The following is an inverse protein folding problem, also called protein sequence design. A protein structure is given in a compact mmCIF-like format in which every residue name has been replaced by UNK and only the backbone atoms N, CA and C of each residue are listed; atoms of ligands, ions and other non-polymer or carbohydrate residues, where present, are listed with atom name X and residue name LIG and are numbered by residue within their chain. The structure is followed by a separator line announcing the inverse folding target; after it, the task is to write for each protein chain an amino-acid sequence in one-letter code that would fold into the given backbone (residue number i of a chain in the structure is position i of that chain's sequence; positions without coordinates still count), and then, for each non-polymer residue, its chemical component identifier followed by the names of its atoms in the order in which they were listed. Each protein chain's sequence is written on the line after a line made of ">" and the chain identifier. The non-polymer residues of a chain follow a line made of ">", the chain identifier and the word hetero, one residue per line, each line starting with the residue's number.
data_IF_069936366478
#
_entry.id   IF_069936366478
#
_cell.length_a   1.000
_cell.length_b   1.000
_cell.length_c   1.000
_cell.angle_alpha   90.00
_cell.angle_beta   90.00
_cell.angle_gamma   90.00
#
_symmetry.space_group_name_H-M   'P 1'
#
loop_
_entity.id
_entity.type
_entity.pdbx_description
1 polymer ?
#
# COMPACT_ATOMS: atom_id res chain seq x y z
N UNK A 1 9.11 -5.12 3.58
CA UNK A 1 10.26 -5.82 3.42
C UNK A 1 10.16 -6.33 2.31
N UNK A 2 11.65 -5.97 1.48
CA UNK A 2 12.11 -6.55 0.16
C UNK A 2 13.34 -6.42 -0.09
N UNK A 3 13.98 -7.82 -0.44
CA UNK A 3 15.22 -8.32 -0.44
C UNK A 3 15.62 -8.55 1.08
N UNK A 4 14.86 -8.77 2.10
CA UNK A 4 15.65 -8.72 3.22
C UNK A 4 16.30 -7.45 4.28
N UNK A 5 15.44 -6.43 3.31
CA UNK A 5 15.52 -4.64 3.44
C UNK A 5 14.41 -4.45 3.98
N UNK A 6 14.16 -3.46 4.98
CA UNK A 6 13.16 -2.34 5.40
C UNK A 6 13.62 -0.98 4.62
N UNK A 7 12.22 -0.67 4.51
CA UNK A 7 11.93 0.90 3.93
C UNK A 7 11.05 1.62 4.36
N UNK A 8 11.61 2.84 4.40
CA UNK A 8 10.27 3.95 4.64
C UNK A 8 11.06 5.18 4.30
N UNK A 9 10.35 6.15 4.34
CA UNK A 9 10.13 7.12 3.80
C UNK A 9 10.99 8.52 4.63
N UNK A 10 12.02 9.21 4.66
CA UNK A 10 12.43 10.28 5.56
C UNK A 10 13.04 11.77 4.05
N UNK A 11 12.19 12.49 4.26
CA UNK A 11 12.05 13.76 3.63
C UNK A 11 11.92 13.34 2.04
N UNK A 12 13.26 13.39 1.56
CA UNK A 12 13.62 12.87 -0.01
C UNK A 12 14.36 12.27 -0.11
N UNK A 13 14.11 11.38 0.67
CA UNK A 13 15.07 10.05 0.85
C UNK A 13 14.41 9.07 1.10
N UNK A 14 14.93 7.58 0.50
CA UNK A 14 14.38 6.33 1.49
C UNK A 14 15.66 5.83 2.13
N UNK A 15 14.79 5.61 3.58
CA UNK A 15 16.02 5.03 4.33
C UNK A 15 16.17 3.51 3.95
N UNK A 16 17.02 2.94 3.57
CA UNK A 16 16.94 1.41 4.01
C UNK A 16 17.56 0.53 5.05
N UNK A 17 17.18 -0.28 6.02
CA UNK A 17 17.36 -1.00 7.07
C UNK A 17 17.76 -2.12 6.37
N UNK A 18 19.20 -2.78 5.96
CA UNK A 18 19.40 -4.09 5.90
C UNK A 18 19.61 -5.59 7.13
N UNK A 19 18.62 -6.12 6.96
CA UNK A 19 18.10 -6.99 8.16
C UNK A 19 19.17 -7.89 8.31
N UNK A 20 19.92 -8.34 7.06
CA UNK A 20 21.21 -9.50 7.32
C UNK A 20 22.48 -8.44 7.82
N UNK A 21 22.84 -7.34 7.22
CA UNK A 21 23.89 -6.76 8.12
C UNK A 21 23.98 -5.72 8.71
N UNK A 22 22.42 -5.45 9.42
CA UNK A 22 22.21 -4.67 9.99
C UNK A 22 22.68 -3.28 10.10
N UNK A 23 22.98 -2.47 8.98
CA UNK A 23 23.57 -1.73 7.94
C UNK A 23 22.06 -0.62 7.75
N UNK A 24 22.22 0.63 8.22
CA UNK A 24 20.93 1.73 6.83
C UNK A 24 22.13 2.09 5.90
N UNK A 25 21.37 2.33 5.07
CA UNK A 25 21.91 3.42 3.64
C UNK A 25 20.64 4.14 3.44
N UNK A 26 21.27 5.28 2.48
CA UNK A 26 19.59 6.00 1.86
C UNK A 26 19.91 5.60 0.80
N UNK A 27 18.77 5.52 -0.14
CA UNK A 27 18.19 5.32 -1.46
C UNK A 27 17.36 6.53 -1.64
N UNK A 28 17.23 6.45 -3.23
CA UNK A 28 17.12 7.93 -4.15
C UNK A 28 15.50 7.31 -4.30
N UNK A 29 14.87 8.37 -3.93
CA UNK A 29 13.15 8.32 -4.21
C UNK A 29 13.08 8.82 -5.74
N UNK A 30 12.03 8.06 -6.09
CA UNK A 30 11.49 8.22 -7.36
C UNK A 30 10.93 9.17 -8.35
N UNK A 31 10.97 10.44 -7.20
CA UNK A 31 10.51 11.79 -7.46
C UNK A 31 10.92 12.67 -5.91
N UNK A 32 11.44 13.79 -5.87
CA UNK A 32 10.97 14.90 -4.95
C UNK A 32 9.76 16.02 -4.78
N UNK A 33 9.03 16.22 -4.00
CA UNK A 33 9.39 15.36 -2.53
C UNK A 33 8.90 14.16 -2.63
N UNK A 34 9.56 12.99 -1.36
CA UNK A 34 9.60 11.76 -1.86
C UNK A 34 7.92 11.35 -1.75
N UNK A 35 8.38 9.92 -1.65
CA UNK A 35 6.47 9.17 -1.74
C UNK A 35 6.38 9.16 -0.47
N UNK A 36 4.73 8.84 -0.30
CA UNK A 36 3.60 8.60 0.53
C UNK A 36 3.71 7.49 1.11
N UNK A 37 3.87 6.57 0.50
CA UNK A 37 4.06 4.86 0.62
C UNK A 37 4.86 3.86 -0.29
N UNK A 38 5.69 3.25 0.54
CA UNK A 38 6.38 1.95 -0.36
C UNK A 38 6.13 0.40 0.29
N UNK A 39 6.04 -0.14 -0.92
CA UNK A 39 5.04 -1.72 -0.62
C UNK A 39 5.83 -2.51 -2.07
N UNK A 40 5.73 -3.57 -2.06
CA UNK A 40 6.26 -5.08 -2.93
C UNK A 40 5.29 -4.87 -3.97
N UNK A 41 5.54 -4.61 -5.27
CA UNK A 41 4.10 -5.23 -6.45
C UNK A 41 5.12 -6.23 -7.64
N UNK A 42 4.57 -6.92 -7.44
CA UNK A 42 4.77 -7.79 -9.13
C UNK A 42 6.74 -8.19 -9.07
N UNK A 43 7.22 -8.67 -7.71
CA UNK A 43 8.25 -8.90 -7.07
C UNK A 43 9.47 -7.73 -7.04
N UNK A 44 8.78 -6.66 -7.53
CA UNK A 44 10.11 -5.45 -7.20
C UNK A 44 9.24 -4.16 -5.62
N UNK A 45 9.98 -3.39 -5.62
CA UNK A 45 9.91 -2.82 -4.91
C UNK A 45 9.22 -1.14 -5.39
N UNK A 46 8.01 -0.83 -4.92
CA UNK A 46 7.31 0.18 -5.43
C UNK A 46 6.94 1.56 -4.59
N UNK A 47 6.51 2.50 -5.27
CA UNK A 47 6.33 4.06 -4.39
C UNK A 47 5.16 4.21 -4.64
N UNK A 48 4.28 5.29 -4.18
CA UNK A 48 3.48 5.88 -4.29
C UNK A 48 2.95 6.87 -4.03
N UNK A 49 3.10 8.11 -4.54
CA UNK A 49 3.15 9.21 -4.74
C UNK A 49 2.02 10.38 -5.31
N UNK A 50 1.55 11.11 -4.11
CA UNK A 50 0.16 12.10 -4.41
C UNK A 50 0.35 12.91 -5.16
N UNK A 51 0.10 13.47 -6.67
CA UNK A 51 -0.10 14.44 -6.93
C UNK A 51 -1.04 15.51 -6.71
N UNK A 52 -0.66 16.72 -6.69
CA UNK A 52 -1.76 18.15 -6.25
C UNK A 52 -1.09 18.31 -7.38
N UNK A 53 -2.25 19.14 -8.03
CA UNK A 53 -3.68 19.55 -7.98
C UNK A 53 -4.58 18.64 -8.01
N UNK A 54 -4.02 17.46 -9.28
CA UNK A 54 -4.92 16.60 -9.59
C UNK A 54 -5.71 15.43 -9.05
N UNK A 55 -5.25 15.33 -8.29
CA UNK A 55 -6.09 14.22 -6.79
C UNK A 55 -5.66 12.82 -7.70
N UNK A 56 -4.75 12.85 -7.78
CA UNK A 56 -4.11 11.24 -8.64
C UNK A 56 -2.83 10.97 -7.47
N UNK A 57 -2.95 10.00 -8.00
CA UNK A 57 -2.01 9.09 -7.15
C UNK A 57 -0.72 7.74 -8.10
N UNK A 58 0.78 8.03 -8.49
CA UNK A 58 1.38 8.22 -9.34
C UNK A 58 2.05 6.87 -8.79
N UNK A 59 2.32 5.47 -9.14
CA UNK A 59 2.94 4.36 -9.39
C UNK A 59 3.88 4.59 -9.93
N UNK A 60 5.79 4.18 -9.19
CA UNK A 60 6.85 4.06 -9.50
C UNK A 60 7.46 2.77 -8.82
N UNK A 61 7.80 2.09 -9.63
CA UNK A 61 9.00 0.94 -9.68
C UNK A 61 10.04 0.84 -9.82
N UNK A 62 10.71 0.14 -8.62
CA UNK A 62 12.39 0.49 -8.48
C UNK A 62 12.92 -0.70 -10.05
N UNK A 63 12.70 -0.42 -10.62
CA UNK A 63 13.07 -1.23 -12.11
C UNK A 63 14.64 -1.43 -11.83
N UNK A 64 15.95 -0.93 -11.61
CA UNK A 64 16.94 -1.40 -10.98
C UNK A 64 17.38 -0.95 -9.82
N UNK A 65 16.74 -1.44 -8.95
CA UNK A 65 17.09 -1.49 -7.57
C UNK A 65 18.58 -1.34 -6.73
N UNK A 66 19.53 -2.02 -7.83
CA UNK A 66 20.88 -1.81 -7.41
C UNK A 66 21.40 -0.82 -7.90
N UNK A 67 21.00 0.16 -9.02
CA UNK A 67 21.25 1.31 -9.14
C UNK A 67 20.40 2.21 -9.06
N UNK A 68 19.23 2.36 -8.04
CA UNK A 68 18.28 2.89 -7.84
C UNK A 68 17.55 3.89 -8.76
N UNK A 69 17.09 2.75 -10.22
CA UNK A 69 16.47 3.06 -11.19
C UNK A 69 15.10 3.05 -10.90
N UNK A 70 14.38 4.53 -11.11
CA UNK A 70 12.76 3.52 -10.88
C UNK A 70 12.38 4.50 -12.24
N UNK A 71 10.95 3.37 -12.69
CA UNK A 71 10.31 3.55 -13.78
C UNK A 71 8.61 4.34 -13.16
N UNK A 72 8.25 5.10 -13.87
CA UNK A 72 6.84 5.41 -14.31
C UNK A 72 5.74 4.58 -14.45
N UNK A 73 4.90 3.37 -13.76
CA UNK A 73 3.96 2.46 -13.94
C UNK A 73 2.66 2.78 -13.79
N UNK A 74 1.82 3.65 -13.44
CA UNK A 74 0.54 3.86 -13.38
C UNK A 74 0.84 4.56 -12.36
N UNK A 75 -0.73 5.86 -13.37
CA UNK A 75 -1.72 6.67 -12.12
C UNK A 75 -3.15 6.33 -12.23
N UNK A 76 -3.58 6.35 -10.83
CA UNK A 76 -4.80 6.29 -10.34
C UNK A 76 -5.24 7.29 -10.24
N UNK A 77 -6.25 8.12 -11.06
CA UNK A 77 -7.55 9.17 -10.69
C UNK A 77 -8.26 8.61 -10.06
N UNK A 78 -8.10 9.83 -8.63
CA UNK A 78 -9.34 9.40 -7.51
C UNK A 78 -10.53 10.49 -7.62
N UNK A 79 -11.71 9.73 -7.89
CA UNK A 79 -12.80 10.88 -8.16
C UNK A 79 -13.19 11.86 -6.67
N UNK A 80 -11.86 12.68 -6.41
CA UNK A 80 -12.35 13.79 -5.03
C UNK A 80 -13.75 14.31 -4.61
N UNK A 81 -13.85 14.81 -6.47
CA UNK A 81 -15.12 15.85 -5.81
C UNK A 81 -16.18 14.90 -5.63
N UNK A 82 -16.77 14.25 -6.21
CA UNK A 82 -17.45 12.90 -5.99
C UNK A 82 -17.99 12.32 -4.95
N UNK A 83 -16.50 11.68 -4.08
CA UNK A 83 -16.50 11.06 -2.88
C UNK A 83 -16.60 12.01 -1.68
N UNK A 84 -16.53 13.15 -2.24
CA UNK A 84 -16.21 14.03 -1.13
C UNK A 84 -17.52 14.87 -0.61
N UNK A 85 -18.49 14.66 -2.13
CA UNK A 85 -19.58 15.45 -1.52
C UNK A 85 -20.84 14.21 -1.11
N UNK A 86 -20.09 12.83 -1.04
CA UNK A 86 -20.76 11.56 -0.16
C UNK A 86 -20.16 11.55 0.82
N UNK A 87 -18.77 11.39 1.50
CA UNK A 87 -18.09 10.88 2.58
C UNK A 87 -17.37 12.15 3.11
N UNK A 88 -17.43 12.79 2.53
CA UNK A 88 -16.93 14.18 3.56
C UNK A 88 -15.28 14.50 2.95
N UNK A 89 -14.61 15.79 3.30
CA UNK A 89 -13.51 15.57 2.58
C UNK A 89 -12.32 14.64 3.15
N UNK A 90 -11.47 14.61 1.73
CA UNK A 90 -10.08 13.75 1.75
C UNK A 90 -8.94 13.93 3.33
N UNK A 91 -8.15 12.96 3.56
CA UNK A 91 -6.97 12.95 4.63
C UNK A 91 -6.12 12.55 3.59
N UNK A 92 -5.73 13.39 2.57
CA UNK A 92 -4.26 13.03 1.57
C UNK A 92 -3.52 12.25 2.68
N UNK A 93 -3.11 12.54 3.96
CA UNK A 93 -2.08 12.09 4.71
C UNK A 93 -2.52 10.93 5.04
N UNK A 94 -3.74 10.06 5.03
CA UNK A 94 -4.25 8.80 5.12
C UNK A 94 -4.78 8.02 4.24
N UNK A 95 -4.11 7.73 2.50
CA UNK A 95 -3.81 7.04 1.87
C UNK A 95 -3.10 6.44 1.61
N UNK A 96 -3.54 4.83 1.36
CA UNK A 96 -2.35 3.95 1.16
C UNK A 96 -2.50 3.15 -0.34
N UNK A 97 -1.81 2.47 -0.67
CA UNK A 97 -1.72 1.91 -1.88
C UNK A 97 -0.88 -0.08 -1.56
N UNK A 98 -1.56 -0.70 -2.17
CA UNK A 98 -1.19 -1.56 -2.01
C UNK A 98 -1.74 -2.65 -2.76
N UNK A 99 -0.79 -3.60 -3.43
CA UNK A 99 -1.52 -4.73 -4.49
C UNK A 99 -2.76 -5.79 -4.16
N UNK A 100 -3.73 -5.89 -4.75
CA UNK A 100 -4.41 -6.89 -4.17
C UNK A 100 -4.04 -8.43 -5.01
N UNK A 101 -4.58 -9.67 -5.08
CA UNK A 101 -4.12 -11.12 -4.96
C UNK A 101 -4.01 -11.28 -6.82
N UNK A 102 -4.74 -10.50 -7.16
CA UNK A 102 -5.56 -10.75 -8.86
C UNK A 102 -4.03 -10.06 -9.48
N UNK A 103 -3.24 -8.92 -8.92
CA UNK A 103 -2.43 -8.26 -9.18
C UNK A 103 -2.77 -6.81 -9.96
N UNK A 104 -3.91 -6.73 -9.35
CA UNK A 104 -4.50 -5.52 -9.57
C UNK A 104 -3.86 -4.50 -8.13
N UNK A 105 -3.75 -2.62 -8.04
CA UNK A 105 -3.79 -2.02 -6.85
C UNK A 105 -4.89 -1.37 -6.53
N UNK A 106 -5.12 -1.68 -5.35
CA UNK A 106 -6.02 -1.05 -4.40
C UNK A 106 -5.86 0.32 -3.73
N UNK A 107 -6.43 1.20 -3.72
CA UNK A 107 -6.18 3.03 -2.61
C UNK A 107 -7.14 2.29 -1.80
N UNK A 108 -6.65 2.69 -0.51
CA UNK A 108 -7.35 2.69 0.59
C UNK A 108 -7.00 4.28 0.93
N UNK A 109 -8.45 5.06 1.18
CA UNK A 109 -8.13 6.53 1.32
C UNK A 109 -9.33 7.02 2.42
N UNK A 110 -8.83 8.06 3.11
CA UNK A 110 -9.90 8.10 4.33
C UNK A 110 -10.68 9.93 3.96
N UNK A 111 -11.82 9.80 3.81
CA UNK A 111 -13.01 10.68 3.47
C UNK A 111 -13.72 10.73 5.26
N UNK A 112 -13.28 12.07 5.75
CA UNK A 112 -14.49 12.45 7.04
C UNK A 112 -13.73 11.20 8.10
N UNK A 113 -15.24 10.49 8.41
CA UNK A 113 -15.26 9.05 9.68
C UNK A 113 -15.05 7.66 8.52
N UNK A 114 -15.23 8.01 7.38
CA UNK A 114 -14.93 6.60 6.25
C UNK A 114 -13.63 6.47 5.54
N UNK A 115 -13.16 5.11 5.31
CA UNK A 115 -12.15 4.26 4.85
C UNK A 115 -12.98 3.72 3.47
N UNK A 116 -12.26 4.14 2.70
CA UNK A 116 -12.94 4.42 0.87
C UNK A 116 -11.88 3.23 0.37
N UNK A 117 -12.09 1.87 -0.50
CA UNK A 117 -11.16 1.19 -0.98
C UNK A 117 -11.55 1.77 -2.04
N UNK A 118 -10.54 1.94 -3.30
CA UNK A 118 -10.88 2.11 -4.71
C UNK A 118 -10.16 1.59 -5.22
N UNK A 119 -10.33 0.98 -6.62
CA UNK A 119 -9.54 0.51 -7.58
C UNK A 119 -8.63 1.40 -8.46
N UNK A 120 -7.64 1.18 -9.33
CA UNK A 120 -7.06 1.55 -10.42
C UNK A 120 -7.68 2.68 -11.24
N UNK A 121 -8.92 2.03 -11.64
CA UNK A 121 -10.25 2.86 -12.52
C UNK A 121 -10.57 3.99 -11.84
N UNK A 122 -10.37 4.64 -10.26
CA UNK A 122 -11.08 5.27 -9.87
C UNK A 122 -12.49 5.14 -9.15
N UNK A 123 -12.96 3.97 -9.09
CA UNK A 123 -13.97 3.11 -9.13
C UNK A 123 -13.91 2.85 -7.19
N UNK A 124 -15.11 2.80 -6.54
CA UNK A 124 -15.46 2.40 -5.19
C UNK A 124 -15.95 1.19 -5.12
N UNK A 125 -14.56 0.06 -4.35
CA UNK A 125 -15.20 -1.14 -4.20
C UNK A 125 -15.23 -1.51 -2.99
N UNK A 126 -15.55 -0.84 -1.50
CA UNK A 126 -15.92 -1.08 -0.45
C UNK A 126 -15.90 0.69 0.33
N UNK A 127 -16.50 0.53 1.45
CA UNK A 127 -17.01 1.32 2.05
C UNK A 127 -16.75 0.88 4.09
N UNK A 128 -16.17 1.89 4.37
CA UNK A 128 -16.07 1.41 5.74
C UNK A 128 -16.50 2.88 6.98
N UNK A 129 -17.64 2.33 7.56
CA UNK A 129 -17.51 3.61 8.20
C UNK A 129 -17.19 3.17 9.84
N UNK A 130 -16.73 4.14 10.14
CA UNK A 130 -15.85 4.20 12.01
C UNK A 130 -15.29 5.48 12.49
N UNK A 131 -15.47 6.16 13.73
CA UNK A 131 -14.56 7.27 13.73
C UNK A 131 -13.38 6.47 14.51
N UNK A 132 -12.16 7.27 14.15
CA UNK A 132 -10.60 6.58 13.95
C UNK A 132 -10.60 5.43 13.01
N UNK A 133 -11.18 4.79 12.07
CA UNK A 133 -10.73 4.33 11.38
C UNK A 133 -9.59 5.16 10.56
N UNK A 134 -8.35 4.02 9.90
CA UNK A 134 -7.33 4.30 9.37
C UNK A 134 -6.26 3.61 8.91
N UNK A 135 -6.01 3.42 7.11
CA UNK A 135 -5.47 2.85 6.82
C UNK A 135 -4.10 2.18 7.36
N UNK A 136 -3.47 1.52 7.42
CA UNK A 136 -2.01 0.96 8.22
C UNK A 136 -1.19 0.82 6.60
N UNK A 137 -0.31 0.71 6.87
CA UNK A 137 0.80 0.14 5.29
C UNK A 137 1.42 -1.37 5.83
N UNK A 138 1.05 -1.39 7.17
CA UNK A 138 1.09 -2.89 7.62
C UNK A 138 0.37 -3.83 6.96
N UNK A 139 0.89 -4.88 5.94
CA UNK A 139 -0.28 -5.78 5.77
C UNK A 139 0.51 -7.46 6.55
N UNK A 140 -0.56 -8.03 6.91
CA UNK A 140 -0.34 -9.76 7.62
C UNK A 140 -0.19 -10.28 6.23
N UNK A 141 0.67 -10.79 5.88
CA UNK A 141 1.16 -12.00 5.14
C UNK A 141 0.53 -13.21 5.76
N UNK A 142 -0.25 -13.86 5.20
CA UNK A 142 -0.60 -15.62 5.71
C UNK A 142 0.73 -16.05 5.58
N UNK A 143 0.83 -16.25 6.56
CA UNK A 143 2.25 -17.19 6.97
C UNK A 143 1.57 -18.82 7.14
N UNK A 144 1.12 -19.69 6.06
CA UNK A 144 0.62 -20.95 6.41
C UNK A 144 1.98 -22.00 6.92
N UNK A 145 3.16 -21.53 7.79
CA UNK A 145 3.95 -22.14 8.46
C UNK A 145 3.07 -22.88 10.02
N UNK A 146 3.10 -23.93 9.34
CA UNK A 146 2.19 -25.20 10.33
C UNK A 146 3.33 -24.88 11.85
N UNK A 147 3.42 -23.96 12.73
CA UNK A 147 3.62 -24.04 13.58
C UNK A 147 3.20 -25.31 14.68
N UNK A 148 4.45 -26.07 15.51
CA UNK A 148 4.14 -27.07 15.93
C UNK A 148 3.23 -26.84 17.03
N UNK A 149 3.01 -25.37 17.85
CA UNK A 149 1.62 -24.66 18.69
C UNK A 149 0.61 -24.60 18.32
N UNK A 150 -0.11 -25.03 16.88
CA UNK A 150 -1.06 -24.83 16.25
C UNK A 150 -1.21 -26.33 15.94
N UNK A 151 -2.02 -27.32 16.96
CA UNK A 151 -1.88 -28.84 16.87
C UNK A 151 -3.38 -28.78 15.46
N UNK A 152 -3.11 -29.49 14.83
CA UNK A 152 -3.50 -30.02 13.60
C UNK A 152 -5.16 -30.59 14.27
N UNK A 153 -5.93 -29.67 14.14
CA UNK A 153 -6.97 -29.84 15.02
C UNK A 153 -7.32 -30.91 13.46
N UNK A 154 -7.12 -32.60 13.42
CA UNK A 154 -8.07 -33.62 13.08
C UNK A 154 -9.75 -33.03 13.44
N UNK A 155 -10.52 -32.59 12.16
CA UNK A 155 -12.00 -32.11 12.82
C UNK A 155 -12.79 -31.28 12.35
N UNK A 156 -12.14 -30.11 11.99
CA UNK A 156 -12.66 -28.70 11.38
C UNK A 156 -12.81 -28.74 10.17
N UNK A 157 -13.76 -29.08 9.30
CA UNK A 157 -14.40 -28.84 7.88
C UNK A 157 -15.03 -26.82 8.05
N UNK A 158 -14.02 -26.44 7.71
CA UNK A 158 -14.19 -24.88 7.34
C UNK A 158 -14.01 -24.84 6.10
N UNK A 159 -14.76 -25.34 5.22
CA UNK A 159 -15.08 -24.67 3.79
C UNK A 159 -16.61 -24.19 3.66
N UNK A 160 -16.53 -23.00 4.46
CA UNK A 160 -17.50 -21.84 4.56
C UNK A 160 -17.43 -21.06 3.83
N UNK A 161 -17.19 -20.63 2.75
CA UNK A 161 -16.95 -19.41 1.28
C UNK A 161 -17.47 -18.27 2.49
N UNK A 162 -16.62 -17.15 2.94
CA UNK A 162 -16.75 -15.87 3.59
C UNK A 162 -17.51 -14.78 2.68
N UNK A 163 -18.42 -14.89 2.07
CA UNK A 163 -19.58 -14.43 1.64
C UNK A 163 -20.83 -14.54 1.88
N UNK A 164 -21.08 -13.92 3.14
CA UNK A 164 -22.63 -13.12 3.14
C UNK A 164 -22.77 -11.52 3.54
#
# INVERSE_FOLDING_TARGET
>A
MFHGSLHWHRHNVIMVFDTTTELFREMSAPVTPGPANLFEMDGMLAASIFTDPTTSIDIWIAQDYANEVWAFKYRVNLPVADLTAQFGKINKRCCVVFPSWDGHVLVLAKFGDWLLQVDMDGKLVASFHGRGVGPTQNRLKQSLVQHTFFPTLEGYVVNASPFI
#
